data_IF_680965112082
#
_entry.id   IF_680965112082
#
_cell.length_a   1.000
_cell.length_b   1.000
_cell.length_c   1.000
_cell.angle_alpha   90.00
_cell.angle_beta   90.00
_cell.angle_gamma   90.00
#
_symmetry.space_group_name_H-M   'P 1'
#
loop_
_entity.id
_entity.type
_entity.pdbx_description
1 polymer ?
#
# COMPACT_ATOMS: atom_id res chain seq x y z
N UNK A 1 -20.31 26.58 43.09
CA UNK A 1 -18.83 25.75 42.31
C UNK A 1 -18.93 24.42 41.88
N UNK A 2 -19.28 23.97 42.55
CA UNK A 2 -20.33 22.27 41.82
C UNK A 2 -20.20 22.30 40.84
N UNK A 3 -21.37 23.40 40.17
CA UNK A 3 -22.10 23.35 38.73
C UNK A 3 -20.76 23.60 37.48
N UNK A 4 -19.62 24.27 38.14
CA UNK A 4 -18.40 24.61 37.54
C UNK A 4 -17.86 23.93 37.07
N UNK A 5 -17.30 22.50 37.71
CA UNK A 5 -16.55 21.85 38.03
C UNK A 5 -17.22 20.32 37.48
N UNK A 6 -18.21 20.26 37.11
CA UNK A 6 -19.25 19.40 36.40
C UNK A 6 -18.61 19.38 34.92
N UNK A 7 -18.68 20.68 34.54
CA UNK A 7 -18.70 21.24 33.36
C UNK A 7 -17.36 20.73 32.91
N UNK A 8 -16.46 21.04 33.65
CA UNK A 8 -14.94 20.90 32.99
C UNK A 8 -14.35 18.62 32.65
N UNK A 9 -15.52 18.75 33.82
CA UNK A 9 -14.91 17.38 33.73
C UNK A 9 -16.22 16.33 32.41
N UNK A 10 -17.12 16.74 31.53
CA UNK A 10 -17.51 16.91 31.04
C UNK A 10 -16.60 17.16 29.71
N UNK A 11 -16.06 18.35 29.92
CA UNK A 11 -14.85 18.82 28.26
C UNK A 11 -14.26 17.62 28.47
N UNK A 12 -13.13 17.54 29.18
CA UNK A 12 -11.82 16.45 29.42
C UNK A 12 -12.41 14.86 29.05
N UNK A 13 -13.34 14.60 29.40
CA UNK A 13 -13.77 13.16 29.08
C UNK A 13 -14.13 13.31 27.19
N UNK A 14 -14.70 13.92 27.01
CA UNK A 14 -15.05 14.36 25.76
C UNK A 14 -13.65 14.66 24.64
N UNK A 15 -13.21 15.35 25.04
CA UNK A 15 -11.56 15.97 24.21
C UNK A 15 -10.88 14.41 24.63
N UNK A 16 -10.66 13.67 25.66
CA UNK A 16 -10.01 12.21 25.89
C UNK A 16 -10.66 11.25 24.83
N UNK A 17 -12.06 11.06 25.04
CA UNK A 17 -12.41 10.10 23.86
C UNK A 17 -12.46 10.36 22.23
N UNK A 18 -12.38 11.60 22.27
CA UNK A 18 -12.43 12.26 20.45
C UNK A 18 -10.72 11.95 20.05
N UNK A 19 -9.71 12.03 21.02
CA UNK A 19 -7.98 11.60 20.76
C UNK A 19 -8.17 10.25 20.40
N UNK A 20 -8.97 9.43 21.49
CA UNK A 20 -8.41 7.90 21.20
C UNK A 20 -9.46 7.48 20.17
N UNK A 21 -10.10 7.90 19.43
CA UNK A 21 -11.27 7.40 18.43
C UNK A 21 -10.44 7.82 17.19
N UNK A 22 -9.45 9.13 16.93
CA UNK A 22 -8.32 9.23 16.15
C UNK A 22 -7.32 7.91 15.03
N UNK A 23 -6.91 7.75 16.16
CA UNK A 23 -5.95 6.54 15.47
C UNK A 23 -6.59 5.17 14.73
N UNK A 24 -8.29 4.65 15.79
CA UNK A 24 -8.84 3.70 15.18
C UNK A 24 -9.15 3.65 13.58
N UNK A 25 -9.68 5.16 13.55
CA UNK A 25 -10.50 5.38 12.42
C UNK A 25 -9.35 6.06 11.16
N UNK A 26 -8.22 6.47 11.72
CA UNK A 26 -6.85 6.10 10.49
C UNK A 26 -6.67 4.86 10.12
N UNK A 27 -6.62 4.13 11.19
CA UNK A 27 -5.85 2.82 10.65
C UNK A 27 -7.41 1.60 9.92
N UNK A 28 -8.02 1.94 10.33
CA UNK A 28 -9.24 1.30 9.68
C UNK A 28 -9.61 1.77 8.31
N UNK A 29 -9.17 3.03 8.10
CA UNK A 29 -9.66 3.68 6.84
C UNK A 29 -8.15 3.33 5.86
N UNK A 30 -7.07 3.53 6.56
CA UNK A 30 -5.56 2.72 6.09
C UNK A 30 -5.80 1.14 5.21
N UNK A 31 -6.37 0.40 6.31
CA UNK A 31 -6.20 -1.35 6.01
C UNK A 31 -7.56 -1.14 5.29
N UNK A 32 -8.68 -0.67 4.99
CA UNK A 32 -9.48 -0.95 3.96
C UNK A 32 -9.06 -0.32 2.92
N UNK A 33 -8.67 1.03 2.80
CA UNK A 33 -8.39 1.70 1.24
C UNK A 33 -7.23 0.49 1.14
N UNK A 34 -5.94 -0.36 1.59
CA UNK A 34 -5.40 -1.07 0.66
C UNK A 34 -5.86 -2.44 0.46
N UNK A 35 -6.84 -3.18 1.38
CA UNK A 35 -7.27 -3.90 1.02
C UNK A 35 -8.17 -3.98 -0.33
N UNK A 36 -9.29 -2.54 -0.49
CA UNK A 36 -9.21 -2.56 -1.75
C UNK A 36 -8.85 -2.32 -2.83
N UNK A 37 -7.20 -1.62 -2.49
CA UNK A 37 -6.49 -1.36 -3.74
C UNK A 37 -5.94 -2.88 -4.43
N UNK A 38 -5.39 -3.29 -3.34
CA UNK A 38 -5.21 -5.05 -3.61
C UNK A 38 -5.93 -6.41 -4.02
N UNK A 39 -7.60 -5.85 -3.82
CA UNK A 39 -8.54 -7.20 -3.62
C UNK A 39 -9.03 -6.73 -5.75
N UNK A 40 -8.92 -5.06 -5.75
CA UNK A 40 -9.32 -5.01 -7.02
C UNK A 40 -8.61 -5.59 -8.21
N UNK A 41 -7.20 -5.80 -8.59
CA UNK A 41 -6.86 -6.35 -9.16
C UNK A 41 -6.56 -7.97 -9.68
N UNK A 42 -6.40 -8.88 -8.85
CA UNK A 42 -6.99 -10.17 -9.12
C UNK A 42 -8.69 -10.52 -9.29
N UNK A 43 -9.30 -9.24 -9.06
CA UNK A 43 -10.85 -9.31 -9.55
C UNK A 43 -10.94 -9.16 -10.82
N UNK A 44 -10.62 -7.87 -11.08
CA UNK A 44 -10.49 -7.17 -12.56
C UNK A 44 -9.93 -8.31 -13.42
N UNK A 45 -8.84 -8.52 -13.02
CA UNK A 45 -7.74 -9.75 -13.94
C UNK A 45 -8.88 -10.96 -14.27
N UNK A 46 -9.51 -11.37 -12.91
CA UNK A 46 -10.53 -12.30 -13.39
C UNK A 46 -11.43 -12.33 -14.46
N UNK A 47 -12.40 -10.89 -14.13
CA UNK A 47 -13.41 -10.39 -14.83
C UNK A 47 -12.76 -10.37 -16.84
N UNK A 48 -11.49 -10.16 -16.96
CA UNK A 48 -11.41 -9.90 -18.36
C UNK A 48 -10.60 -11.52 -18.66
N UNK A 49 -10.02 -12.54 -17.85
CA UNK A 49 -9.79 -13.24 -18.02
C UNK A 49 -10.13 -14.30 -19.25
N UNK A 50 -11.52 -14.46 -19.35
CA UNK A 50 -12.72 -15.06 -20.55
C UNK A 50 -12.59 -14.69 -21.99
N UNK A 51 -12.15 -13.36 -22.21
CA UNK A 51 -11.54 -12.63 -23.26
C UNK A 51 -9.92 -12.81 -23.76
N UNK A 52 -9.43 -13.02 -23.69
CA UNK A 52 -8.19 -12.71 -23.54
C UNK A 52 -7.17 -14.23 -22.89
N UNK A 53 -7.56 -15.15 -22.08
CA UNK A 53 -6.98 -15.91 -21.91
C UNK A 53 -6.06 -15.98 -20.72
N UNK A 54 -5.54 -16.89 -19.91
CA UNK A 54 -4.45 -16.94 -19.18
C UNK A 54 -3.40 -16.64 -19.33
N UNK A 55 -2.38 -16.61 -20.29
CA UNK A 55 -1.74 -16.03 -21.07
C UNK A 55 -0.29 -14.89 -19.99
N UNK A 56 0.87 -15.45 -19.87
CA UNK A 56 1.37 -14.78 -18.70
C UNK A 56 1.70 -12.88 -19.51
N UNK A 57 1.92 -13.06 -20.81
CA UNK A 57 1.83 -11.68 -20.74
C UNK A 57 0.64 -10.38 -20.64
N UNK A 58 -0.67 -11.35 -20.53
CA UNK A 58 -1.87 -10.68 -19.62
C UNK A 58 -1.28 -9.67 -18.85
N UNK A 59 -0.78 -11.11 -18.14
CA UNK A 59 -0.75 -10.29 -16.59
C UNK A 59 0.75 -9.36 -16.70
N UNK A 60 1.32 -9.47 -17.48
CA UNK A 60 2.87 -8.40 -17.45
C UNK A 60 2.14 -7.43 -17.45
N UNK A 61 1.12 -7.08 -18.05
CA UNK A 61 0.49 -5.62 -18.90
C UNK A 61 -0.14 -5.32 -18.11
N UNK A 62 -0.61 -6.23 -17.14
CA UNK A 62 -2.03 -6.04 -15.98
C UNK A 62 -0.75 -5.14 -14.68
N UNK A 63 0.15 -6.03 -14.19
CA UNK A 63 1.60 -4.97 -13.56
C UNK A 63 2.01 -3.67 -13.98
N UNK A 64 2.25 -3.67 -15.06
CA UNK A 64 2.62 -2.46 -15.37
C UNK A 64 1.74 -1.38 -16.28
N UNK A 65 0.60 -1.49 -16.04
CA UNK A 65 -0.66 -0.77 -15.34
C UNK A 65 -0.80 -0.39 -13.91
N UNK A 66 -1.05 -1.72 -12.91
CA UNK A 66 -1.33 -0.89 -11.88
C UNK A 66 0.03 -0.23 -10.79
N UNK A 67 1.03 -0.78 -11.48
CA UNK A 67 2.18 -0.13 -10.63
C UNK A 67 2.44 1.07 -11.43
N UNK A 68 1.98 1.75 -12.52
CA UNK A 68 2.45 2.95 -12.97
C UNK A 68 0.67 3.77 -12.54
N UNK A 69 -0.55 3.41 -12.26
CA UNK A 69 -0.97 4.07 -11.93
C UNK A 69 -0.87 4.33 -10.43
N UNK A 70 -0.47 3.27 -9.40
CA UNK A 70 0.06 3.50 -7.60
C UNK A 70 1.13 4.46 -7.72
N UNK A 71 2.36 4.66 -8.66
CA UNK A 71 3.30 5.72 -8.42
C UNK A 71 2.44 6.89 -8.71
N UNK A 72 1.45 7.05 -9.86
CA UNK A 72 1.02 8.15 -10.07
C UNK A 72 -0.15 8.68 -9.31
N UNK A 73 -0.63 7.86 -8.29
CA UNK A 73 -1.65 8.34 -7.17
C UNK A 73 -0.46 8.89 -6.23
N UNK A 74 0.82 8.27 -5.71
CA UNK A 74 1.62 8.18 -5.09
C UNK A 74 2.04 9.75 -5.52
N UNK A 75 2.62 9.81 -6.41
CA UNK A 75 2.65 11.26 -7.04
C UNK A 75 2.02 12.70 -7.20
N UNK A 76 0.61 12.17 -7.31
CA UNK A 76 -0.75 13.06 -6.99
C UNK A 76 -0.49 13.05 -5.39
N UNK A 77 -0.42 11.89 -4.36
CA UNK A 77 -0.58 12.33 -2.96
C UNK A 77 0.27 13.28 -2.56
N UNK A 78 1.76 13.35 -2.96
CA UNK A 78 2.77 13.78 -2.80
C UNK A 78 2.66 15.42 -2.67
N UNK A 79 2.61 16.05 -4.59
CA UNK A 79 2.16 17.29 -5.02
C UNK A 79 1.51 17.90 -3.96
N UNK A 80 -0.40 16.89 -3.93
CA UNK A 80 -1.34 17.35 -3.14
C UNK A 80 -0.47 18.29 -1.82
N UNK A 81 -0.08 17.28 -1.19
CA UNK A 81 0.47 17.99 0.53
C UNK A 81 1.52 18.81 0.13
N UNK A 82 2.47 18.70 -0.81
CA UNK A 82 3.22 19.57 -0.73
C UNK A 82 2.45 21.14 -1.23
N UNK A 83 2.17 21.21 -1.98
CA UNK A 83 1.82 22.57 -2.62
C UNK A 83 0.00 23.34 -2.53
N UNK A 84 -0.87 22.03 -2.05
CA UNK A 84 -2.17 22.79 -1.86
C UNK A 84 -2.45 23.30 -0.05
N UNK A 85 -3.30 24.33 0.17
CA UNK A 85 -3.39 24.13 1.28
C UNK A 85 -4.29 23.20 1.99
N UNK A 86 -4.53 22.34 3.48
CA UNK A 86 -4.56 21.44 3.61
C UNK A 86 -6.60 21.45 3.28
N UNK A 87 -7.31 22.28 3.41
CA UNK A 87 -8.67 22.48 2.76
C UNK A 87 -9.10 22.06 1.66
N UNK A 88 -7.98 22.61 0.54
CA UNK A 88 -8.03 22.66 -1.11
C UNK A 88 -7.75 21.10 -1.26
N UNK A 89 -6.69 20.69 -0.56
CA UNK A 89 -6.06 18.97 -0.35
C UNK A 89 -7.55 17.89 -0.69
N UNK A 90 -7.97 18.13 0.97
CA UNK A 90 -9.23 17.29 1.03
C UNK A 90 -10.40 17.89 0.02
N UNK A 91 -10.67 19.10 -0.54
CA UNK A 91 -11.80 19.16 -1.71
C UNK A 91 -11.60 18.38 -2.72
N UNK A 92 -10.01 18.43 -3.40
CA UNK A 92 -9.66 18.21 -4.71
C UNK A 92 -9.87 16.34 -4.51
N UNK A 93 -9.23 16.07 -3.08
CA UNK A 93 -9.31 14.34 -3.47
C UNK A 93 -11.10 13.87 -2.90
N UNK A 94 -11.66 15.00 -2.19
CA UNK A 94 -13.24 14.17 -2.60
C UNK A 94 -13.76 14.48 -3.63
N UNK A 95 -13.28 15.40 -4.71
CA UNK A 95 -13.79 15.10 -5.89
C UNK A 95 -13.07 14.26 -7.16
N UNK A 96 -12.05 13.70 -7.22
CA UNK A 96 -11.44 12.65 -7.17
C UNK A 96 -12.64 11.17 -6.54
N UNK A 97 -12.26 10.70 -5.67
CA UNK A 97 -13.24 10.05 -5.01
C UNK A 97 -14.55 10.12 -5.72
N UNK A 98 -15.17 11.38 -5.49
CA UNK A 98 -16.71 11.13 -6.50
C UNK A 98 -16.69 11.05 -7.77
N UNK A 99 -15.60 11.74 -8.66
CA UNK A 99 -15.59 11.00 -10.25
C UNK A 99 -15.32 10.05 -10.22
N UNK A 100 -14.54 8.97 -9.49
CA UNK A 100 -14.51 7.54 -9.45
C UNK A 100 -15.88 7.03 -9.05
N UNK A 101 -16.84 7.31 -8.35
CA UNK A 101 -17.80 6.79 -8.58
C UNK A 101 -18.92 6.38 -9.96
N UNK A 102 -18.47 7.37 -11.05
CA UNK A 102 -18.65 7.04 -12.34
C UNK A 102 -18.64 6.02 -13.20
N UNK A 103 -17.34 5.21 -12.39
CA UNK A 103 -17.35 3.69 -12.77
C UNK A 103 -17.38 2.72 -12.03
N UNK A 104 -18.64 3.11 -10.74
CA UNK A 104 -19.07 1.99 -10.68
C UNK A 104 -20.62 1.62 -10.87
N UNK A 105 -21.22 0.21 -10.60
CA UNK A 105 -19.78 -0.80 -10.31
C UNK A 105 -19.27 -1.38 -11.60
N UNK A 106 -17.88 -1.31 -10.94
CA UNK A 106 -17.13 -1.94 -12.02
C UNK A 106 -17.14 -3.31 -12.70
N UNK A 107 -17.24 -3.01 -14.02
CA UNK A 107 -17.57 -4.21 -15.23
C UNK A 107 -16.47 -3.03 -16.36
N UNK A 108 -17.00 -4.23 -17.41
CA UNK A 108 -16.12 -4.11 -18.29
C UNK A 108 -17.16 -3.03 -19.06
N UNK A 109 -16.76 -2.08 -20.02
CA UNK A 109 -17.44 -0.88 -20.27
C UNK A 109 -17.93 -1.36 -21.97
N UNK A 110 -19.13 -0.72 -22.44
CA UNK A 110 -19.91 -0.94 -23.58
C UNK A 110 -18.30 -0.33 -25.03
N UNK A 111 -18.40 -1.82 -25.53
CA UNK A 111 -17.83 -1.48 -26.97
C UNK A 111 -16.20 -1.95 -26.49
N UNK A 112 -15.85 -2.61 -25.36
CA UNK A 112 -14.71 -2.90 -25.02
C UNK A 112 -14.90 -4.58 -24.71
N UNK A 113 -15.31 -5.05 -25.38
CA UNK A 113 -16.28 -6.83 -25.20
C UNK A 113 -15.19 -7.66 -25.59
N UNK A 114 -14.74 -7.14 -26.66
CA UNK A 114 -13.64 -7.90 -28.06
C UNK A 114 -12.72 -7.65 -27.97
N UNK A 115 -11.59 -8.34 -27.92
CA UNK A 115 -10.24 -7.52 -27.93
C UNK A 115 -9.78 -7.47 -29.36
N UNK A 116 -8.76 -6.82 -30.05
CA UNK A 116 -8.62 -6.99 -31.33
C UNK A 116 -7.56 -8.10 -31.65
N UNK A 117 -7.39 -8.55 -32.67
CA UNK A 117 -6.86 -9.58 -33.71
C UNK A 117 -4.98 -9.10 -33.24
N UNK A 118 -4.61 -7.68 -33.66
CA UNK A 118 -3.43 -7.54 -33.23
C UNK A 118 -3.64 -6.07 -31.70
N UNK A 119 -2.28 -5.82 -31.18
CA UNK A 119 -2.15 -5.25 -30.19
C UNK A 119 -2.96 -5.21 -28.94
N UNK A 120 -3.45 -6.68 -29.05
CA UNK A 120 -4.19 -7.13 -27.28
C UNK A 120 -3.32 -6.42 -26.74
N UNK A 121 -2.12 -5.90 -25.82
CA UNK A 121 -1.48 -5.19 -24.92
C UNK A 121 -1.87 -3.85 -24.59
N UNK A 122 -1.69 -2.99 -26.00
CA UNK A 122 -2.42 -1.37 -25.93
C UNK A 122 -3.93 -1.51 -25.44
N UNK A 123 -4.63 -2.30 -26.32
CA UNK A 123 -6.14 -3.13 -26.21
C UNK A 123 -6.24 -2.85 -24.36
N UNK A 124 -5.72 -3.56 -24.04
CA UNK A 124 -5.74 -4.02 -22.49
C UNK A 124 -5.55 -2.97 -21.55
N UNK A 125 -4.12 -2.25 -21.61
CA UNK A 125 -3.89 -0.92 -21.35
C UNK A 125 -5.33 0.20 -21.10
N UNK A 126 -5.65 0.67 -22.41
CA UNK A 126 -6.71 0.58 -22.55
C UNK A 126 -7.99 0.47 -22.03
N UNK A 127 -8.19 -0.75 -21.80
CA UNK A 127 -9.41 -1.38 -20.77
C UNK A 127 -9.52 -1.02 -19.49
N UNK A 128 -8.08 -1.03 -19.16
CA UNK A 128 -7.77 -1.00 -17.90
C UNK A 128 -8.05 0.63 -17.24
N UNK A 129 -7.57 1.71 -17.95
CA UNK A 129 -7.48 2.98 -18.38
C UNK A 129 -9.08 3.49 -17.89
N UNK A 130 -9.57 2.76 -18.98
CA UNK A 130 -11.13 3.23 -18.59
C UNK A 130 -12.10 2.72 -17.79
N UNK A 131 -11.99 1.27 -17.53
CA UNK A 131 -12.91 0.70 -16.58
C UNK A 131 -12.18 0.64 -15.42
N UNK A 132 -11.33 0.52 -14.71
CA UNK A 132 -10.27 0.87 -13.13
C UNK A 132 -9.43 1.53 -12.61
N UNK A 133 -9.07 2.55 -14.16
CA UNK A 133 -7.90 3.80 -13.90
C UNK A 133 -8.19 4.70 -12.77
N UNK A 134 -9.05 5.34 -12.88
CA UNK A 134 -10.14 6.32 -12.06
C UNK A 134 -9.91 5.91 -10.54
N UNK A 135 -10.98 4.85 -10.65
CA UNK A 135 -10.90 4.29 -9.09
C UNK A 135 -9.39 3.89 -8.09
N UNK A 136 -8.97 2.66 -9.17
CA UNK A 136 -7.39 2.67 -8.64
C UNK A 136 -6.67 3.96 -8.27
N UNK A 137 -6.48 4.85 -8.90
CA UNK A 137 -5.79 5.73 -9.08
C UNK A 137 -6.38 6.61 -7.33
N UNK A 138 -7.29 6.73 -7.09
CA UNK A 138 -8.04 7.52 -6.15
C UNK A 138 -8.01 6.72 -4.79
N UNK A 139 -7.95 5.57 -5.04
CA UNK A 139 -7.45 4.53 -3.83
C UNK A 139 -6.22 4.63 -3.68
N UNK A 140 -4.89 4.64 -4.53
CA UNK A 140 -3.53 4.11 -4.51
C UNK A 140 -3.08 5.67 -3.63
N UNK A 141 -3.87 6.83 -3.61
CA UNK A 141 -3.67 7.78 -3.55
C UNK A 141 -3.39 7.80 -1.70
N UNK A 142 -4.96 7.24 -0.90
CA UNK A 142 -5.39 7.22 0.28
C UNK A 142 -3.56 6.96 1.38
N UNK A 143 -2.66 6.19 1.09
CA UNK A 143 -2.11 5.54 2.06
C UNK A 143 -0.97 6.43 2.47
N UNK A 144 -0.10 7.06 1.44
CA UNK A 144 0.89 8.33 1.85
C UNK A 144 -0.44 9.37 2.10
N UNK A 145 -1.71 9.85 1.62
CA UNK A 145 -2.56 10.96 2.32
C UNK A 145 -2.97 11.28 3.57
N UNK A 146 -3.43 9.86 3.92
CA UNK A 146 -3.99 9.72 5.07
C UNK A 146 -2.99 10.16 6.27
N UNK A 147 -1.87 9.41 5.96
CA UNK A 147 -0.16 9.51 6.94
C UNK A 147 0.15 11.04 7.30
N UNK A 148 0.03 11.51 6.37
CA UNK A 148 0.46 12.82 5.93
C UNK A 148 -1.31 13.90 6.88
N UNK A 149 -2.43 13.68 6.38
CA UNK A 149 -3.26 14.40 7.50
C UNK A 149 -2.83 13.31 8.68
N UNK A 150 -2.65 12.27 9.44
CA UNK A 150 -2.55 11.71 10.50
C UNK A 150 -1.64 12.86 11.15
N UNK A 151 -0.53 13.18 10.95
CA UNK A 151 0.80 13.98 11.29
C UNK A 151 0.51 15.43 11.63
N UNK A 152 -1.01 15.83 10.84
CA UNK A 152 -1.97 17.08 11.53
C UNK A 152 -2.24 16.95 12.13
N UNK A 153 -2.76 16.24 12.79
CA UNK A 153 -4.12 15.85 14.05
C UNK A 153 -3.92 16.68 15.71
N UNK A 154 -2.29 16.43 16.05
CA UNK A 154 -2.10 16.21 17.05
C UNK A 154 -1.89 15.79 18.00
N UNK A 155 -2.36 14.21 17.20
CA UNK A 155 -2.05 13.15 18.01
C UNK A 155 -0.67 12.40 18.89
N UNK A 156 -0.77 11.59 20.03
CA UNK A 156 0.39 11.58 20.67
C UNK A 156 1.70 10.99 19.83
N UNK A 157 1.01 10.36 18.56
CA UNK A 157 1.65 9.44 17.62
C UNK A 157 2.07 9.85 16.29
N UNK A 158 1.48 11.29 16.30
CA UNK A 158 1.15 12.04 14.83
C UNK A 158 2.97 12.31 14.68
N UNK A 159 4.07 12.61 15.48
CA UNK A 159 5.10 12.99 14.55
C UNK A 159 5.50 11.22 13.97
N UNK A 160 5.10 10.63 14.00
CA UNK A 160 6.24 9.37 13.68
C UNK A 160 4.25 7.88 13.06
N UNK A 161 3.98 8.61 12.09
CA UNK A 161 2.97 8.08 11.44
C UNK A 161 3.28 6.88 10.85
N UNK A 162 4.42 6.04 10.40
CA UNK A 162 5.04 5.58 9.75
C UNK A 162 4.56 4.17 9.88
N UNK A 163 4.07 3.51 11.57
CA UNK A 163 3.58 2.84 11.51
C UNK A 163 2.09 1.95 10.86
N UNK A 164 1.20 3.62 10.64
CA UNK A 164 0.36 3.46 9.51
C UNK A 164 0.51 2.62 8.30
N UNK A 165 1.44 2.47 7.68
CA UNK A 165 1.54 1.85 6.64
C UNK A 165 2.16 0.04 7.02
N UNK A 166 2.50 -0.21 8.17
CA UNK A 166 2.26 -1.59 8.76
C UNK A 166 1.24 -1.99 8.23
N UNK A 167 0.23 -0.99 9.21
CA UNK A 167 -1.24 -1.62 8.70
C UNK A 167 -2.10 -1.32 7.51
N UNK A 168 -1.58 -0.66 6.67
CA UNK A 168 -1.62 -0.67 5.07
C UNK A 168 -1.61 -2.12 4.73
N UNK A 169 -0.12 -2.80 4.83
CA UNK A 169 0.12 -3.58 4.36
C UNK A 169 -0.37 -4.95 5.05
N UNK A 170 -0.99 -5.04 6.26
CA UNK A 170 -1.47 -6.03 6.88
C UNK A 170 -2.76 -6.32 5.81
N UNK A 171 -3.77 -5.02 5.53
CA UNK A 171 -4.88 -4.81 4.88
C UNK A 171 -4.50 -5.66 2.95
N UNK A 172 -3.56 -5.23 2.54
CA UNK A 172 -3.26 -5.56 1.53
C UNK A 172 -2.98 -7.12 1.36
N UNK A 173 -1.93 -7.66 2.47
CA UNK A 173 -1.97 -9.09 2.29
C UNK A 173 -2.76 -9.54 2.72
N UNK A 174 -4.06 -9.47 3.59
CA UNK A 174 -5.23 -9.89 4.03
C UNK A 174 -6.18 -9.85 2.70
N UNK A 175 -6.24 -9.00 1.79
CA UNK A 175 -6.54 -9.16 0.77
C UNK A 175 -6.41 -10.48 -0.32
N UNK A 176 -4.88 -10.41 -0.22
CA UNK A 176 -4.43 -11.28 -1.37
C UNK A 176 -4.88 -12.74 -0.45
N UNK A 177 -4.82 -13.20 0.36
CA UNK A 177 -5.12 -14.45 1.15
C UNK A 177 -6.71 -14.71 1.14
N UNK A 178 -7.64 -13.34 1.53
CA UNK A 178 -8.92 -13.98 1.56
C UNK A 178 -9.36 -13.72 -0.08
N UNK A 179 -8.47 -13.25 -1.30
CA UNK A 179 -8.93 -13.62 -2.68
C UNK A 179 -9.30 -14.99 -3.05
N UNK A 180 -8.30 -16.00 -2.70
CA UNK A 180 -7.81 -16.99 -2.92
C UNK A 180 -8.87 -18.23 -1.80
N UNK A 181 -9.40 -17.84 -0.39
CA UNK A 181 -9.71 -18.76 -0.27
C UNK A 181 -11.17 -18.39 0.61
N UNK A 182 -11.62 -17.23 0.09
CA UNK A 182 -13.04 -16.74 0.54
C UNK A 182 -13.88 -16.20 -1.00
N UNK A 183 -12.94 -14.91 -1.72
CA UNK A 183 -14.02 -14.27 -2.25
C UNK A 183 -14.11 -14.78 -4.04
N UNK A 184 -12.89 -16.12 -4.28
CA UNK A 184 -12.54 -16.17 -5.52
C UNK A 184 -13.85 -17.85 -5.44
N UNK A 185 -13.56 -18.30 -4.57
CA UNK A 185 -14.56 -19.64 -4.44
C UNK A 185 -15.88 -19.70 -4.12
N UNK A 186 -16.47 -18.32 -2.91
CA UNK A 186 -17.62 -18.13 -2.71
C UNK A 186 -18.30 -17.29 -3.37
N UNK A 187 -17.82 -15.99 -4.19
CA UNK A 187 -18.48 -15.06 -4.78
C UNK A 187 -18.32 -14.94 -6.36
N UNK A 188 -19.62 -14.39 -7.08
CA UNK A 188 -19.44 -14.13 -8.45
C UNK A 188 -18.70 -13.22 -8.27
N UNK A 189 -18.11 -13.10 -10.02
CA UNK A 189 -17.61 -11.73 -10.22
C UNK A 189 -18.63 -10.40 -10.40
N UNK A 190 -20.11 -10.56 -10.23
CA UNK A 190 -21.22 -9.59 -9.68
C UNK A 190 -21.30 -8.93 -8.69
N UNK A 191 -20.85 -10.18 -7.84
CA UNK A 191 -20.83 -10.33 -6.28
C UNK A 191 -19.56 -9.22 -5.73
N UNK A 192 -18.83 -10.03 -6.58
CA UNK A 192 -17.35 -8.99 -6.29
C UNK A 192 -17.14 -7.72 -6.23
N UNK A 193 -17.66 -7.44 -7.82
CA UNK A 193 -18.12 -5.93 -8.20
C UNK A 193 -19.13 -5.04 -7.12
N UNK A 194 -20.14 -5.56 -6.79
CA UNK A 194 -20.93 -5.03 -5.81
C UNK A 194 -20.37 -5.11 -4.07
N UNK A 195 -19.60 -5.76 -3.93
CA UNK A 195 -19.11 -5.87 -2.97
C UNK A 195 -18.04 -4.48 -2.66
N UNK A 196 -17.04 -4.58 -3.85
CA UNK A 196 -15.99 -3.60 -4.30
C UNK A 196 -16.79 -2.10 -4.20
N UNK A 197 -17.88 -1.62 -4.62
CA UNK A 197 -18.35 -0.56 -4.80
C UNK A 197 -19.13 -0.22 -3.40
N UNK A 198 -19.32 -1.22 -2.68
CA UNK A 198 -19.57 -0.93 -1.06
C UNK A 198 -18.83 -0.63 -0.17
N UNK A 199 -17.31 -1.50 -0.60
CA UNK A 199 -16.67 -0.92 0.01
C UNK A 199 -15.74 0.43 -0.17
N UNK A 200 -15.83 0.66 -1.68
CA UNK A 200 -15.52 1.98 -2.02
C UNK A 200 -16.42 3.69 -1.02
N UNK A 201 -17.83 3.23 -0.88
CA UNK A 201 -18.48 3.84 -0.64
C UNK A 201 -18.12 4.26 1.29
N UNK A 202 -17.54 3.53 1.81
CA UNK A 202 -17.30 3.20 3.12
C UNK A 202 -16.25 4.09 3.11
N UNK A 203 -15.12 3.28 2.26
CA UNK A 203 -13.76 4.11 2.19
C UNK A 203 -13.99 5.63 1.92
N UNK A 204 -14.60 6.41 0.69
CA UNK A 204 -15.08 7.53 1.01
C UNK A 204 -15.33 8.49 1.94
N UNK A 205 -16.52 7.93 2.70
CA UNK A 205 -16.89 8.13 3.99
C UNK A 205 -16.07 8.34 4.83
N UNK A 206 -15.07 7.05 5.39
CA UNK A 206 -13.99 7.38 6.08
C UNK A 206 -12.33 8.10 5.61
N UNK A 207 -12.50 8.07 4.65
CA UNK A 207 -11.39 9.56 4.02
C UNK A 207 -11.82 10.73 3.93
N UNK A 208 -13.48 11.00 3.98
CA UNK A 208 -13.90 12.28 4.52
C UNK A 208 -13.72 12.97 6.25
N UNK A 209 -14.02 11.67 6.68
CA UNK A 209 -13.98 11.87 7.98
C UNK A 209 -12.41 11.91 8.96
N UNK A 210 -11.67 10.61 8.28
CA UNK A 210 -10.21 11.89 8.04
C UNK A 210 -9.99 13.34 7.59
N UNK A 211 -10.21 13.53 6.95
CA UNK A 211 -10.09 14.74 6.55
C UNK A 211 -10.71 16.17 7.33
N UNK A 212 -11.98 15.67 7.74
CA UNK A 212 -12.65 16.50 8.48
C UNK A 212 -12.05 16.60 10.23
N UNK A 213 -11.30 15.41 10.57
CA UNK A 213 -10.62 15.47 11.78
C UNK A 213 -9.41 16.06 11.52
N UNK A 214 -8.81 16.39 10.14
CA UNK A 214 -7.64 16.92 10.16
C UNK A 214 -7.77 18.32 9.84
N UNK A 215 -8.93 18.48 9.67
CA UNK A 215 -9.12 20.00 9.33
C UNK A 215 -9.62 20.56 10.73
N UNK A 216 -10.43 20.04 12.14
CA UNK A 216 -10.82 20.40 13.19
C UNK A 216 -9.74 20.72 13.57
N UNK A 217 -8.21 19.84 13.62
CA UNK A 217 -7.41 19.86 14.58
C UNK A 217 -5.91 20.31 14.25
N UNK A 218 -5.75 20.66 12.93
CA UNK A 218 -4.80 21.24 12.36
C UNK A 218 -4.66 22.60 12.93
N UNK A 219 -3.30 23.05 14.01
CA UNK A 219 -2.97 24.00 14.07
C UNK A 219 -3.27 25.26 13.54
N UNK A 220 -4.51 26.30 14.13
CA UNK A 220 -4.31 27.46 13.25
C UNK A 220 -3.13 28.31 13.25
N UNK A 221 -2.68 29.03 12.08
CA UNK A 221 -1.16 29.45 11.65
C UNK A 221 -0.95 30.60 12.93
N UNK A 222 -1.78 31.10 13.90
CA UNK A 222 -1.96 32.08 14.38
C UNK A 222 -1.53 31.77 16.22
N UNK A 223 -1.29 30.13 16.37
CA UNK A 223 -0.56 30.12 17.53
C UNK A 223 0.21 28.90 17.53
N UNK A 224 1.18 29.28 16.48
CA UNK A 224 2.83 29.25 16.52
C UNK A 224 3.46 29.79 17.66
N UNK A 225 3.55 29.84 19.49
CA UNK A 225 4.82 30.23 19.69
C UNK A 225 6.03 30.40 19.02
N UNK A 226 7.15 31.73 18.51
CA UNK A 226 7.50 31.90 18.25
C UNK A 226 9.13 31.25 19.14
N UNK A 227 8.57 30.26 20.07
CA UNK A 227 9.58 29.77 20.00
C UNK A 227 10.12 28.26 19.70
N UNK A 228 10.91 28.63 18.49
CA UNK A 228 12.04 27.60 18.30
C UNK A 228 13.23 27.93 19.01
N UNK A 229 13.09 27.30 20.19
CA UNK A 229 14.24 27.32 21.16
C UNK A 229 15.12 26.10 21.33
N UNK A 230 16.14 25.55 20.87
CA UNK A 230 16.96 24.39 21.07
C UNK A 230 16.19 23.09 21.27
N UNK A 231 16.88 22.41 20.10
CA UNK A 231 17.09 20.79 20.11
C UNK A 231 17.16 20.00 19.20
N UNK A 232 15.97 20.50 18.44
CA UNK A 232 15.10 19.78 17.23
C UNK A 232 16.26 20.15 15.89
N UNK A 233 17.09 19.16 15.62
CA UNK A 233 17.47 19.73 14.15
C UNK A 233 16.46 20.17 12.92
N UNK A 234 16.72 21.58 12.93
CA UNK A 234 16.37 21.65 11.61
C UNK A 234 17.13 20.98 10.28
N UNK A 235 16.03 19.88 10.78
CA UNK A 235 16.96 18.39 9.70
C UNK A 235 16.82 18.75 8.26
N UNK A 236 17.70 18.98 7.59
CA UNK A 236 17.61 20.25 6.00
C UNK A 236 16.52 18.78 5.24
N UNK A 237 16.00 19.44 3.95
CA UNK A 237 15.32 17.92 2.73
C UNK A 237 16.04 17.00 2.79
N UNK A 238 15.16 15.86 2.54
CA UNK A 238 16.15 14.67 2.46
C UNK A 238 17.23 14.76 1.12
N UNK A 239 18.95 14.49 1.24
CA UNK A 239 19.57 14.36 0.00
C UNK A 239 18.80 13.60 -1.24
N UNK A 240 19.67 14.57 -2.32
CA UNK A 240 19.32 13.11 -3.55
C UNK A 240 20.12 12.05 -2.92
N UNK A 241 21.35 11.94 -2.46
CA UNK A 241 22.08 10.69 -1.84
C UNK A 241 20.93 9.72 -1.40
N UNK A 242 20.10 10.36 -0.37
CA UNK A 242 19.14 9.56 0.44
C UNK A 242 18.32 9.00 -0.42
N UNK A 243 17.51 9.72 -1.30
CA UNK A 243 16.80 9.46 -2.50
C UNK A 243 16.86 8.50 -3.18
N UNK A 244 18.51 8.43 -3.39
CA UNK A 244 18.93 7.14 -4.62
C UNK A 244 18.61 5.86 -3.58
N UNK A 245 19.70 6.13 -2.33
CA UNK A 245 20.03 5.25 -1.71
C UNK A 245 18.18 4.18 -0.91
N UNK A 246 17.03 5.20 -1.41
CA UNK A 246 15.80 4.60 -1.23
C UNK A 246 15.58 3.85 -2.08
N UNK A 247 15.87 4.44 -3.56
CA UNK A 247 15.03 3.58 -4.41
C UNK A 247 16.26 2.39 -4.72
N UNK A 248 17.17 2.61 -4.37
CA UNK A 248 18.48 1.06 -4.70
C UNK A 248 17.96 0.10 -3.60
N UNK A 249 17.76 0.45 -2.33
CA UNK A 249 17.24 -0.25 -1.14
C UNK A 249 15.71 -1.07 -1.53
N UNK A 250 14.97 -0.18 -2.33
CA UNK A 250 13.44 -1.01 -2.87
C UNK A 250 13.41 -1.43 -3.86
N UNK A 251 14.78 -1.05 -4.90
CA UNK A 251 15.04 -2.09 -6.06
C UNK A 251 15.08 -3.37 -6.04
N UNK A 252 16.20 -4.07 -4.35
CA UNK A 252 16.43 -5.25 -4.55
C UNK A 252 15.55 -6.28 -4.28
N UNK A 253 14.12 -5.92 -3.57
CA UNK A 253 13.44 -6.77 -3.31
C UNK A 253 12.69 -7.04 -4.35
N UNK A 254 12.11 -5.69 -5.00
CA UNK A 254 11.26 -5.65 -6.13
C UNK A 254 11.70 -6.44 -7.15
N UNK A 255 12.97 -6.37 -7.39
CA UNK A 255 13.59 -7.04 -8.75
C UNK A 255 13.54 -8.91 -8.51
N UNK A 256 14.20 -8.94 -6.95
CA UNK A 256 13.69 -10.25 -6.41
C UNK A 256 12.41 -10.71 -6.44
N UNK A 257 11.49 -9.99 -6.13
CA UNK A 257 9.62 -10.50 -6.38
C UNK A 257 9.44 -10.62 -8.16
N UNK A 258 9.95 -9.63 -8.82
CA UNK A 258 9.99 -10.08 -10.61
C UNK A 258 10.64 -11.60 -11.17
N UNK A 259 11.65 -11.72 -10.11
CA UNK A 259 12.59 -12.51 -10.42
C UNK A 259 11.59 -14.00 -10.11
N UNK A 260 11.55 -14.24 -8.70
CA UNK A 260 10.82 -15.34 -8.87
C UNK A 260 9.52 -15.76 -8.74
N UNK A 261 8.89 -14.93 -8.55
CA UNK A 261 7.39 -14.61 -9.62
C UNK A 261 7.69 -15.28 -11.04
N UNK A 262 8.57 -14.56 -11.92
CA UNK A 262 8.78 -15.53 -13.55
C UNK A 262 9.42 -17.12 -13.21
N UNK A 263 10.44 -17.30 -11.95
CA UNK A 263 11.00 -18.63 -12.12
C UNK A 263 9.23 -19.53 -11.42
N UNK A 264 8.87 -19.15 -11.19
CA UNK A 264 7.80 -19.93 -10.51
C UNK A 264 6.38 -20.17 -11.47
N UNK A 265 6.21 -19.04 -12.01
CA UNK A 265 5.46 -18.60 -13.59
C UNK A 265 5.73 -19.78 -14.15
N UNK A 266 6.99 -19.96 -15.18
CA UNK A 266 7.50 -20.42 -16.16
C UNK A 266 8.36 -21.55 -15.95
N UNK A 267 8.96 -22.01 -14.56
CA UNK A 267 9.71 -23.56 -14.52
C UNK A 267 8.74 -24.08 -13.66
N UNK A 268 7.89 -23.74 -12.86
CA UNK A 268 7.17 -24.55 -11.49
C UNK A 268 5.45 -24.78 -12.28
N UNK A 269 4.68 -23.58 -12.18
CA UNK A 269 3.37 -24.07 -13.02
C UNK A 269 3.21 -22.85 -13.27
N UNK A 270 2.23 -22.02 -14.13
CA UNK A 270 1.68 -21.03 -14.72
C UNK A 270 0.11 -21.18 -13.99
N UNK A 271 0.19 -20.89 -12.34
CA UNK A 271 -0.67 -21.15 -11.63
C UNK A 271 -1.20 -19.22 -11.02
N UNK A 272 -2.52 -18.93 -11.60
CA UNK A 272 -3.20 -16.97 -10.60
C UNK A 272 -2.96 -17.40 -9.39
N UNK A 273 -2.45 -18.83 -8.46
CA UNK A 273 -2.54 -18.77 -7.12
C UNK A 273 -0.51 -18.60 -6.48
N UNK A 274 -0.10 -19.48 -6.95
CA UNK A 274 1.18 -19.61 -6.70
C UNK A 274 2.00 -18.32 -6.84
N UNK A 275 1.27 -17.28 -7.51
CA UNK A 275 2.42 -15.73 -7.37
C UNK A 275 1.97 -15.14 -6.16
N UNK A 276 1.12 -15.34 -5.63
CA UNK A 276 0.37 -14.90 -4.96
C UNK A 276 1.16 -14.91 -3.09
N UNK A 277 2.17 -16.05 -3.14
CA UNK A 277 2.94 -16.23 -2.33
C UNK A 277 4.16 -15.34 -2.17
N UNK A 278 4.67 -15.17 -3.30
CA UNK A 278 5.81 -14.41 -3.18
C UNK A 278 5.25 -13.16 -2.68
N UNK A 279 4.20 -12.38 -3.35
CA UNK A 279 3.64 -11.18 -3.30
C UNK A 279 3.08 -11.28 -1.64
N UNK A 280 2.55 -11.71 -1.20
CA UNK A 280 2.23 -11.93 0.33
C UNK A 280 3.49 -11.79 1.15
N UNK A 281 4.27 -12.80 1.03
CA UNK A 281 5.88 -13.07 1.47
C UNK A 281 6.21 -11.24 1.80
N UNK A 282 6.18 -10.40 0.40
CA UNK A 282 6.89 -9.44 -0.31
C UNK A 282 6.17 -8.40 0.71
N UNK A 283 4.62 -8.21 0.82
CA UNK A 283 4.01 -7.32 1.68
C UNK A 283 3.92 -7.79 3.37
N UNK A 284 4.32 -8.94 3.28
CA UNK A 284 4.40 -9.42 5.34
C UNK A 284 5.83 -9.11 5.76
N UNK A 285 6.98 -8.58 4.78
CA UNK A 285 8.38 -7.93 4.64
C UNK A 285 7.92 -6.47 5.28
N UNK A 286 6.73 -5.69 4.66
CA UNK A 286 6.73 -4.51 5.07
C UNK A 286 5.92 -4.56 6.41
N UNK A 287 5.04 -5.22 6.50
CA UNK A 287 4.44 -4.89 7.73
C UNK A 287 5.25 -5.30 8.93
N UNK A 288 6.67 -6.40 8.69
CA UNK A 288 6.91 -6.49 9.79
C UNK A 288 8.76 -5.60 10.11
N UNK A 289 8.74 -4.65 8.75
CA UNK A 289 9.87 -3.82 8.92
C UNK A 289 9.35 -2.54 9.16
N UNK A 290 8.17 -1.81 9.07
CA UNK A 290 7.18 -0.91 9.56
C UNK A 290 6.64 -1.18 10.94
N UNK A 291 6.77 -2.12 11.57
CA UNK A 291 5.82 -2.42 13.14
C UNK A 291 6.64 -1.45 14.26
N UNK A 292 5.79 -0.85 14.80
CA UNK A 292 6.35 0.18 15.74
C UNK A 292 7.70 -0.90 16.72
N UNK A 293 6.71 -2.36 16.74
CA UNK A 293 8.24 -3.36 17.62
C UNK A 293 8.59 -3.74 16.87
N UNK A 294 10.26 -3.83 16.32
CA UNK A 294 10.19 -4.77 15.32
C UNK A 294 10.54 -6.43 15.94
N UNK A 295 9.82 -7.22 15.94
CA UNK A 295 10.07 -8.85 16.31
C UNK A 295 11.37 -9.08 16.12
N UNK A 296 11.70 -8.92 14.86
CA UNK A 296 13.18 -9.52 14.52
C UNK A 296 14.03 -8.60 14.34
N UNK A 297 15.42 -8.59 15.00
CA UNK A 297 16.16 -7.49 14.54
C UNK A 297 16.92 -7.96 13.14
N UNK A 298 17.15 -6.62 12.22
CA UNK A 298 18.31 -6.34 11.09
C UNK A 298 19.46 -7.63 11.23
N UNK A 299 20.18 -7.79 12.41
CA UNK A 299 21.33 -8.24 12.96
C UNK A 299 21.06 -9.87 12.35
N UNK A 300 20.24 -10.10 13.12
CA UNK A 300 19.73 -11.64 13.27
C UNK A 300 19.36 -12.21 11.61
N UNK A 301 19.06 -11.51 11.00
CA UNK A 301 18.49 -11.56 9.81
C UNK A 301 19.89 -11.67 8.86
N UNK A 302 20.92 -10.67 8.72
CA UNK A 302 21.78 -10.73 8.50
C UNK A 302 22.81 -11.65 8.65
N UNK A 303 23.17 -12.03 10.00
CA UNK A 303 23.70 -13.31 10.65
C UNK A 303 23.34 -14.74 9.88
N UNK A 304 22.04 -15.16 9.49
CA UNK A 304 21.24 -15.95 9.03
C UNK A 304 21.71 -16.03 7.68
N UNK A 305 21.47 -15.04 6.47
CA UNK A 305 21.52 -15.10 5.16
C UNK A 305 22.68 -15.89 4.53
N UNK A 306 24.42 -15.61 5.36
CA UNK A 306 25.19 -16.42 4.42
C UNK A 306 24.74 -17.46 4.13
N UNK A 307 24.02 -17.87 5.51
CA UNK A 307 23.92 -19.54 5.37
C UNK A 307 22.74 -19.83 4.62
N UNK A 308 21.74 -19.26 4.65
CA UNK A 308 20.28 -19.22 3.62
C UNK A 308 21.51 -19.24 2.23
N UNK A 309 21.89 -18.81 2.22
CA UNK A 309 22.49 -18.72 0.70
C UNK A 309 23.27 -19.70 -0.06
N UNK A 310 24.12 -19.94 0.72
CA UNK A 310 24.95 -21.40 1.00
C UNK A 310 24.70 -22.38 0.88
N UNK A 311 23.24 -22.74 1.63
CA UNK A 311 22.34 -23.83 1.38
C UNK A 311 21.62 -23.32 -0.13
N UNK A 312 20.89 -22.43 -0.23
CA UNK A 312 20.58 -22.17 -1.69
C UNK A 312 21.49 -22.63 -2.71
N UNK A 313 22.51 -22.29 -2.62
CA UNK A 313 23.40 -22.11 -4.00
C UNK A 313 24.16 -23.82 -4.13
N UNK A 314 23.94 -25.03 -2.77
CA UNK A 314 24.38 -26.16 -2.88
C UNK A 314 23.55 -26.72 -3.71
N UNK A 315 21.86 -26.13 -3.06
CA UNK A 315 21.39 -27.12 -3.84
C UNK A 315 20.64 -26.63 -4.94
N UNK A 316 21.38 -25.44 -5.87
CA UNK A 316 21.45 -25.38 -7.23
C UNK A 316 22.86 -25.88 -8.01
N UNK A 317 23.56 -25.99 -7.51
CA UNK A 317 24.92 -26.97 -8.15
C UNK A 317 24.70 -28.50 -7.67
N UNK A 318 24.38 -28.93 -6.85
CA UNK A 318 24.19 -30.38 -6.39
C UNK A 318 22.64 -30.72 -7.38
N UNK A 319 23.01 -31.49 -7.98
CA UNK A 319 21.70 -32.34 -8.39
C UNK A 319 21.70 -33.66 -7.02
N UNK A 320 20.75 -33.23 -6.02
CA UNK A 320 20.78 -34.14 -5.01
C UNK A 320 19.05 -34.78 -5.17
N UNK A 321 18.40 -34.83 -6.33
CA UNK A 321 17.54 -35.15 -6.51
C UNK A 321 16.10 -34.58 -5.48
N UNK A 322 16.42 -33.51 -5.07
CA UNK A 322 15.77 -32.71 -3.51
C UNK A 322 14.35 -32.29 -4.60
N UNK A 323 13.32 -32.94 -3.75
CA UNK A 323 12.30 -32.82 -4.51
C UNK A 323 11.60 -30.84 -4.40
N UNK A 324 10.92 -30.61 -5.76
CA UNK A 324 10.49 -29.38 -5.98
C UNK A 324 9.95 -28.01 -4.94
N UNK A 325 9.34 -28.87 -4.16
CA UNK A 325 8.74 -28.05 -2.99
C UNK A 325 9.09 -27.85 -2.11
N UNK A 326 10.41 -28.08 -1.94
CA UNK A 326 11.69 -27.52 -1.07
C UNK A 326 12.61 -26.93 -1.45
N UNK A 327 13.04 -27.34 -2.54
CA UNK A 327 13.81 -26.09 -3.41
C UNK A 327 12.80 -24.71 -3.42
N UNK A 328 11.52 -25.07 -3.45
CA UNK A 328 10.80 -23.62 -4.09
C UNK A 328 10.72 -22.95 -2.78
N UNK A 329 10.60 -24.13 -1.25
CA UNK A 329 10.26 -23.42 -0.49
C UNK A 329 11.41 -22.38 0.13
N UNK A 330 12.91 -23.11 -0.20
CA UNK A 330 14.12 -22.36 0.45
C UNK A 330 14.46 -21.03 -0.34
N UNK A 331 13.96 -20.96 -1.76
CA UNK A 331 14.33 -19.94 -2.79
C UNK A 331 13.10 -18.62 -2.06
N UNK A 332 11.52 -19.13 -1.70
CA UNK A 332 10.98 -18.17 -1.26
C UNK A 332 11.60 -17.67 0.08
N UNK A 333 11.95 -18.44 1.32
CA UNK A 333 12.63 -18.39 2.52
C UNK A 333 13.74 -17.20 2.44
N UNK A 334 14.89 -17.48 1.23
CA UNK A 334 15.68 -16.68 0.93
C UNK A 334 15.36 -15.22 0.50
N UNK A 335 14.44 -15.44 -0.41
CA UNK A 335 13.47 -14.09 -1.04
C UNK A 335 13.50 -13.25 0.43
N UNK A 336 12.29 -14.14 1.10
CA UNK A 336 11.88 -13.37 2.29
C UNK A 336 12.95 -12.62 3.20
N UNK A 337 14.05 -13.07 3.56
CA UNK A 337 14.89 -12.74 4.46
C UNK A 337 15.75 -11.66 3.88
N UNK A 338 16.18 -11.76 2.60
CA UNK A 338 16.47 -10.87 1.35
C UNK A 338 15.97 -9.13 1.44
N UNK A 339 14.70 -9.37 1.62
CA UNK A 339 13.77 -8.65 1.31
C UNK A 339 13.26 -8.06 2.44
N UNK A 340 13.53 -8.69 3.26
CA UNK A 340 13.02 -7.91 5.42
C UNK A 340 14.38 -7.29 5.64
N UNK A 341 15.19 -7.50 5.34
CA UNK A 341 16.59 -7.03 5.41
C UNK A 341 16.63 -5.99 4.67
N UNK A 342 16.55 -5.75 3.32
CA UNK A 342 16.28 -4.37 2.65
C UNK A 342 15.72 -3.43 3.02
N UNK A 343 14.31 -3.99 3.58
CA UNK A 343 13.06 -3.03 3.99
C UNK A 343 13.22 -2.59 5.55
N UNK A 344 14.29 -3.76 6.05
CA UNK A 344 14.52 -3.14 7.49
C UNK A 344 15.40 -1.62 7.36
N UNK A 345 16.46 -1.60 6.50
CA UNK A 345 17.57 -0.87 6.27
C UNK A 345 16.79 0.27 6.00
N UNK A 346 16.11 0.59 4.82
CA UNK A 346 15.26 1.12 4.32
C UNK A 346 14.50 2.03 4.93
N UNK A 347 13.49 1.47 5.65
CA UNK A 347 12.99 2.08 7.44
C UNK A 347 13.70 2.99 8.26
N UNK A 348 14.93 2.47 8.14
CA UNK A 348 15.92 2.96 9.06
C UNK A 348 16.20 4.63 8.91
N UNK A 349 16.40 4.85 7.44
CA UNK A 349 16.61 5.75 6.75
C UNK A 349 15.57 6.53 6.52
N UNK A 350 14.00 6.06 6.77
CA UNK A 350 12.99 7.02 6.22
C UNK A 350 13.01 8.74 6.88
N UNK A 351 12.96 9.61 6.32
CA UNK A 351 12.74 10.94 7.09
C UNK A 351 11.82 11.26 7.61
N UNK A 352 11.76 12.68 8.70
CA UNK A 352 10.30 12.69 9.30
C UNK A 352 9.71 13.26 8.59
N UNK A 353 8.52 12.63 9.32
CA UNK A 353 7.27 13.29 8.79
C UNK A 353 6.73 14.25 8.06
N UNK A 354 7.14 15.22 7.46
CA UNK A 354 7.29 16.20 6.89
C UNK A 354 7.55 15.67 5.53
N UNK A 355 8.56 14.87 5.10
CA UNK A 355 8.82 14.33 3.90
C UNK A 355 8.39 13.22 3.96
N UNK A 356 7.67 12.48 4.66
CA UNK A 356 6.70 11.35 4.34
C UNK A 356 6.75 11.11 2.92
N UNK A 357 5.57 11.45 2.25
CA UNK A 357 4.91 11.47 1.09
C UNK A 357 5.74 11.25 0.10
N UNK A 358 7.13 12.03 0.02
CA UNK A 358 8.34 12.37 -0.56
C UNK A 358 9.27 10.79 -0.94
N UNK A 359 9.25 10.37 0.59
CA UNK A 359 9.74 9.22 0.72
C UNK A 359 8.94 7.83 0.17
N UNK A 360 7.61 7.71 0.30
CA UNK A 360 6.68 7.16 -0.30
C UNK A 360 7.01 6.88 -1.93
N UNK A 361 7.27 8.03 -2.19
CA UNK A 361 7.50 8.37 -3.84
C UNK A 361 8.55 7.46 -4.45
N UNK A 362 9.50 7.76 -3.46
CA UNK A 362 10.95 7.12 -3.85
C UNK A 362 10.66 5.57 -3.87
N UNK A 363 10.07 5.16 -2.55
CA UNK A 363 9.88 3.48 -2.71
C UNK A 363 9.23 2.99 -3.79
N UNK A 364 8.32 3.60 -3.89
CA UNK A 364 7.38 2.81 -5.13
C UNK A 364 7.79 2.84 -6.70
#
# INVERSE_FOLDING_TARGET
MEHSQKALGTDANSVHAVKTAILPVFVATIFLSAFLLFSVQPFFAKMVLPRLGGSPGVWSVAMVFFQTVLLLGYGYAHLLTKYLKPRNAVLFHACILAAALLFQPIAIPAGWEVPPQSGQSIWLLGLFAVAVGLPFFAVSANGPLLQAWFSRTGHDHAADPYFLYGSSNIGSFASLILYIIAFEPLQTIGDQSRSWTVGYLMLAGLVMVCGAIMLARAPSPAMLPSERSDGSRDEAPASRKDRFQWVALAAIPSGLLVAVTAHVSVDIAAAPFLWVIPLALFLLTFVLAFARRQIVAARTIASILPWLSALGFITFVVDAGIPVWMTLGLHLALFFCVALLAHMVLVSKRPPANDLTGFYLWMS
#
